data_IF_674458276364
#
_entry.id   IF_674458276364
#
_cell.length_a   1.000
_cell.length_b   1.000
_cell.length_c   1.000
_cell.angle_alpha   90.00
_cell.angle_beta   90.00
_cell.angle_gamma   90.00
#
_symmetry.space_group_name_H-M   'P 1'
#
loop_
_entity.id
_entity.type
_entity.pdbx_description
1 polymer ?
#
# COMPACT_ATOMS: atom_id res chain seq x y z
N UNK A 1 4.49 51.43 -11.18
CA UNK A 1 3.33 51.02 -11.03
C UNK A 1 2.79 49.78 -11.27
N UNK A 2 3.86 48.32 -11.36
CA UNK A 2 4.04 47.60 -11.96
C UNK A 2 3.49 46.02 -11.07
N UNK A 3 3.43 45.80 -10.00
CA UNK A 3 2.70 45.45 -8.83
C UNK A 3 1.69 45.25 -8.65
N UNK A 4 0.70 45.93 -9.38
CA UNK A 4 -1.12 45.94 -9.38
C UNK A 4 -1.84 45.36 -9.98
N UNK A 5 -0.78 45.04 -11.16
CA UNK A 5 -1.33 44.39 -12.42
C UNK A 5 -1.78 42.71 -12.50
N UNK A 6 -1.02 42.12 -11.42
CA UNK A 6 -0.73 40.84 -11.42
C UNK A 6 -1.63 40.37 -9.85
N UNK A 7 -2.19 41.06 -9.34
CA UNK A 7 -2.68 40.70 -7.76
C UNK A 7 -3.51 39.24 -7.82
N UNK A 8 -3.94 39.63 -8.99
CA UNK A 8 -5.22 38.60 -9.22
C UNK A 8 -5.09 36.94 -9.25
N UNK A 9 -3.29 36.34 -10.46
CA UNK A 9 -2.85 35.59 -10.40
C UNK A 9 -2.27 35.06 -9.15
N UNK A 10 -1.75 35.81 -8.39
CA UNK A 10 -1.16 35.73 -7.20
C UNK A 10 -1.83 34.86 -6.36
N UNK A 11 -3.18 34.47 -6.31
CA UNK A 11 -3.87 33.65 -5.49
C UNK A 11 -4.56 32.51 -5.66
N UNK A 12 -4.00 32.25 -7.20
CA UNK A 12 -3.92 31.21 -7.95
C UNK A 12 -2.88 30.22 -7.80
N UNK A 13 -1.73 30.54 -7.56
CA UNK A 13 -0.49 29.64 -6.99
C UNK A 13 -0.98 29.71 -5.45
N UNK A 14 -1.21 27.70 -5.18
CA UNK A 14 -1.15 27.48 -3.76
C UNK A 14 -0.56 27.53 -3.13
N UNK A 15 1.06 27.60 -3.87
CA UNK A 15 2.46 27.64 -3.01
C UNK A 15 2.66 29.59 -2.38
N UNK A 16 1.40 30.19 -2.97
CA UNK A 16 2.21 31.71 -3.01
C UNK A 16 1.32 31.74 -1.51
N UNK A 17 -0.13 31.21 -2.17
CA UNK A 17 -1.11 31.26 -0.74
C UNK A 17 -0.52 30.40 1.06
N UNK A 18 0.29 29.71 0.39
CA UNK A 18 0.76 29.14 1.47
C UNK A 18 1.99 29.56 2.36
N UNK A 19 2.63 30.28 1.69
CA UNK A 19 3.77 31.34 2.21
C UNK A 19 2.81 32.55 2.69
N UNK A 20 2.17 32.84 2.04
CA UNK A 20 1.82 34.17 2.85
C UNK A 20 0.57 33.86 3.83
N UNK A 21 0.01 32.57 4.15
CA UNK A 21 -0.58 32.06 5.24
C UNK A 21 0.46 32.33 6.65
N UNK A 22 1.86 31.74 5.99
CA UNK A 22 2.80 31.04 7.26
C UNK A 22 3.03 32.23 7.93
N UNK A 23 3.44 33.39 6.42
CA UNK A 23 3.94 34.81 7.29
C UNK A 23 2.81 35.25 7.94
N UNK A 24 2.16 35.37 7.32
CA UNK A 24 0.57 36.13 8.16
C UNK A 24 0.53 35.46 9.68
N UNK A 25 -0.28 34.28 9.86
CA UNK A 25 -0.01 33.37 10.80
C UNK A 25 1.35 33.63 11.87
N UNK A 26 2.51 33.67 11.25
CA UNK A 26 3.37 33.65 12.32
C UNK A 26 3.90 35.33 13.02
N UNK A 27 3.42 36.45 11.89
CA UNK A 27 3.56 38.03 12.46
C UNK A 27 2.04 38.20 13.78
N UNK A 28 0.64 37.07 13.70
CA UNK A 28 -0.58 37.60 14.25
C UNK A 28 -0.02 36.75 15.53
N UNK A 29 0.72 35.64 15.80
CA UNK A 29 1.31 34.54 16.67
C UNK A 29 2.74 35.59 17.57
N UNK A 30 2.87 36.57 16.87
CA UNK A 30 4.39 37.08 17.61
C UNK A 30 3.99 37.69 19.44
N UNK A 31 2.89 37.75 19.74
CA UNK A 31 2.62 38.17 21.06
C UNK A 31 2.14 37.27 22.23
N UNK A 32 2.23 35.66 21.41
CA UNK A 32 2.20 34.51 22.30
C UNK A 32 3.71 33.98 22.47
N UNK A 33 3.95 33.47 24.24
CA UNK A 33 5.06 32.34 24.19
C UNK A 33 5.11 31.49 23.21
N UNK A 34 4.25 31.08 23.08
CA UNK A 34 4.20 30.39 21.74
C UNK A 34 4.49 30.32 20.25
N UNK A 35 3.89 31.50 20.37
CA UNK A 35 3.78 32.25 19.08
C UNK A 35 5.93 32.36 18.33
N UNK A 36 6.39 32.41 19.15
CA UNK A 36 7.99 32.62 19.12
C UNK A 36 8.52 31.28 18.01
N UNK A 37 7.95 29.96 18.75
CA UNK A 37 8.23 28.93 18.14
C UNK A 37 7.13 28.58 16.62
N UNK A 38 6.77 29.40 15.92
CA UNK A 38 6.27 29.72 14.79
C UNK A 38 7.08 30.28 13.82
N UNK A 39 8.14 30.53 14.37
CA UNK A 39 9.48 31.12 13.59
C UNK A 39 10.37 29.62 12.90
N UNK A 40 9.98 28.70 13.46
CA UNK A 40 10.43 27.59 12.98
C UNK A 40 9.70 27.17 11.62
N UNK A 41 8.19 27.29 11.44
CA UNK A 41 7.65 27.68 10.00
C UNK A 41 7.78 28.16 9.08
N UNK A 42 8.57 29.26 9.42
CA UNK A 42 9.67 29.72 8.58
C UNK A 42 10.60 29.33 7.67
N UNK A 43 11.25 28.39 8.71
CA UNK A 43 12.24 27.59 8.70
C UNK A 43 11.89 26.63 7.78
N UNK A 44 11.19 26.12 7.50
CA UNK A 44 10.52 25.15 6.88
C UNK A 44 10.17 25.49 5.64
N UNK A 45 9.27 26.76 5.19
CA UNK A 45 9.23 27.30 4.10
C UNK A 45 10.43 27.68 3.13
N UNK A 46 11.53 27.92 3.50
CA UNK A 46 13.06 27.81 2.86
C UNK A 46 13.00 26.17 2.57
N UNK A 47 12.73 25.41 2.99
CA UNK A 47 12.69 24.03 2.29
C UNK A 47 11.57 23.60 1.32
N UNK A 48 10.54 24.50 1.66
CA UNK A 48 9.45 24.37 0.36
C UNK A 48 9.90 24.90 -0.44
N UNK A 49 10.49 25.97 -0.66
CA UNK A 49 11.09 26.96 -1.37
C UNK A 49 12.28 26.07 -2.94
N UNK A 50 12.26 24.54 -2.48
CA UNK A 50 13.14 24.19 -3.49
C UNK A 50 12.13 23.28 -4.11
N UNK A 51 12.05 23.38 -5.70
CA UNK A 51 11.31 22.58 -6.42
C UNK A 51 11.30 21.07 -6.22
N UNK A 52 12.08 20.70 -6.23
CA UNK A 52 12.27 19.15 -5.58
C UNK A 52 11.38 18.17 -4.51
N UNK A 53 11.25 19.23 -3.52
CA UNK A 53 10.46 19.04 -2.43
C UNK A 53 8.96 19.72 -2.50
N UNK A 54 8.67 20.41 -3.28
CA UNK A 54 7.47 20.74 -3.55
C UNK A 54 6.48 19.62 -4.40
N UNK A 55 7.65 18.92 -5.28
CA UNK A 55 7.15 17.75 -6.51
C UNK A 55 6.69 16.74 -5.58
N UNK A 56 7.88 16.75 -4.87
CA UNK A 56 6.95 15.08 -3.50
C UNK A 56 6.05 15.38 -2.49
N UNK A 57 5.50 16.64 -1.89
CA UNK A 57 4.73 17.32 -1.52
C UNK A 57 3.03 17.11 -2.22
N UNK A 58 3.15 17.79 -3.54
CA UNK A 58 2.78 17.26 -4.35
C UNK A 58 2.08 15.75 -4.57
N UNK A 59 3.22 15.09 -4.89
CA UNK A 59 2.95 13.64 -4.83
C UNK A 59 1.80 13.23 -4.30
N UNK A 60 2.58 13.50 -2.57
CA UNK A 60 2.24 13.24 -1.08
C UNK A 60 0.28 13.69 -1.34
N UNK A 61 0.36 14.77 -1.28
CA UNK A 61 -0.88 15.27 -1.72
C UNK A 61 -2.21 14.17 -2.55
N UNK A 62 -1.51 14.49 -3.65
CA UNK A 62 -2.29 13.39 -4.85
C UNK A 62 -2.46 12.17 -4.31
N UNK A 63 -1.90 11.52 -3.46
CA UNK A 63 -2.26 10.22 -2.96
C UNK A 63 -3.43 10.20 -1.75
N UNK A 64 -3.41 11.83 -0.93
CA UNK A 64 -4.68 11.81 -0.38
C UNK A 64 -6.01 11.55 -0.02
N UNK A 65 -6.66 11.95 -1.64
CA UNK A 65 -7.77 11.59 -1.83
C UNK A 65 -8.16 10.41 -2.07
N UNK A 66 -7.58 9.76 -2.27
CA UNK A 66 -7.07 7.66 -2.53
C UNK A 66 -7.20 7.02 -1.51
N UNK A 67 -6.70 7.73 -0.09
CA UNK A 67 -6.94 7.06 1.09
C UNK A 67 -7.87 7.88 1.77
N UNK A 68 -8.87 8.63 1.62
CA UNK A 68 -9.58 9.58 2.25
C UNK A 68 -11.24 8.58 2.35
N UNK A 69 -11.30 7.73 1.30
CA UNK A 69 -11.83 6.58 1.10
C UNK A 69 -12.29 5.46 2.48
N UNK A 70 -10.94 4.93 2.74
CA UNK A 70 -10.42 3.71 3.39
C UNK A 70 -10.53 4.84 4.93
N UNK A 71 -9.62 6.14 4.94
CA UNK A 71 -9.78 6.87 6.46
C UNK A 71 -11.35 6.90 6.78
N UNK A 72 -12.04 7.35 6.19
CA UNK A 72 -13.82 7.53 6.36
C UNK A 72 -14.05 6.50 7.17
N UNK A 73 -13.74 5.10 6.54
CA UNK A 73 -14.18 3.94 7.07
C UNK A 73 -13.21 3.35 8.36
N UNK A 74 -12.30 3.86 8.15
CA UNK A 74 -11.21 3.70 9.92
C UNK A 74 -12.19 4.63 10.58
N UNK A 75 -12.57 5.71 10.37
CA UNK A 75 -12.81 6.89 11.54
C UNK A 75 -14.14 6.03 11.90
N UNK A 76 -15.33 5.49 11.08
CA UNK A 76 -16.49 4.35 11.49
C UNK A 76 -15.63 3.42 12.37
N UNK A 77 -14.98 2.72 12.20
CA UNK A 77 -14.61 1.69 13.53
C UNK A 77 -14.18 2.31 14.46
N UNK A 78 -13.61 3.09 14.56
CA UNK A 78 -12.84 4.09 15.72
C UNK A 78 -13.87 4.15 16.68
N UNK A 79 -14.94 4.81 15.61
CA UNK A 79 -16.06 5.52 16.62
C UNK A 79 -17.17 4.01 17.33
N UNK A 80 -17.29 3.19 16.23
CA UNK A 80 -18.21 1.82 16.94
C UNK A 80 -17.71 1.34 17.79
N UNK A 81 -16.35 0.48 18.06
CA UNK A 81 -15.03 0.44 18.90
C UNK A 81 -14.92 1.68 19.89
N UNK A 82 -14.94 2.52 19.38
CA UNK A 82 -15.09 3.83 20.83
C UNK A 82 -16.17 3.84 21.80
N UNK A 83 -17.50 3.49 21.00
CA UNK A 83 -18.85 3.73 21.36
C UNK A 83 -18.62 1.99 22.82
N UNK A 84 -18.02 1.17 22.18
CA UNK A 84 -18.68 -0.13 22.20
C UNK A 84 -17.24 0.33 24.13
N UNK A 85 -15.72 0.26 23.90
CA UNK A 85 -15.11 0.01 25.17
C UNK A 85 -15.46 1.05 25.89
N UNK A 86 -16.05 2.07 25.85
CA UNK A 86 -16.44 3.30 26.96
C UNK A 86 -17.38 2.17 27.58
N UNK A 87 -18.97 1.69 26.62
CA UNK A 87 -20.18 1.21 27.49
C UNK A 87 -19.36 0.12 28.36
N UNK A 88 -18.64 -0.55 27.89
CA UNK A 88 -17.54 -1.97 28.63
C UNK A 88 -16.70 -1.63 29.91
N UNK A 89 -16.39 -0.35 29.57
CA UNK A 89 -15.09 -0.41 30.48
C UNK A 89 -15.23 1.23 31.09
N UNK A 90 -15.81 1.86 31.16
CA UNK A 90 -16.06 3.42 31.73
C UNK A 90 -15.55 3.31 33.06
N UNK A 91 -15.92 2.27 34.10
CA UNK A 91 -15.66 2.55 35.76
C UNK A 91 -14.62 2.38 36.06
N UNK A 92 -13.28 1.74 35.22
CA UNK A 92 -12.47 0.84 35.36
C UNK A 92 -11.51 1.47 36.28
N UNK A 93 -10.92 2.99 35.33
CA UNK A 93 -10.51 3.79 36.19
C UNK A 93 -11.07 4.12 37.68
N UNK A 94 -12.25 4.62 37.44
CA UNK A 94 -12.95 5.23 38.77
C UNK A 94 -12.65 4.23 40.34
N UNK A 95 -12.70 3.18 39.59
CA UNK A 95 -12.84 1.90 40.40
C UNK A 95 -11.03 1.78 40.46
N UNK A 96 -9.89 2.77 40.00
CA UNK A 96 -8.66 1.96 40.96
C UNK A 96 -8.52 1.08 40.06
N UNK A 97 -8.50 0.66 38.84
CA UNK A 97 -8.02 -0.89 38.13
C UNK A 97 -7.16 -0.37 37.09
N UNK A 98 -7.02 0.58 36.17
CA UNK A 98 -6.35 0.91 35.68
C UNK A 98 -5.18 2.26 35.98
N UNK A 99 -3.23 2.55 35.76
CA UNK A 99 -3.01 3.02 35.67
C UNK A 99 -3.44 4.31 35.21
N UNK A 100 -3.89 4.30 34.35
CA UNK A 100 -4.65 5.88 33.52
C UNK A 100 -6.00 5.55 32.87
N UNK A 101 -6.08 6.46 32.60
CA UNK A 101 -7.94 6.79 32.09
C UNK A 101 -8.01 6.45 30.63
N UNK A 102 -8.13 5.22 30.16
CA UNK A 102 -8.08 4.54 28.86
C UNK A 102 -9.58 4.70 28.27
N UNK A 103 -10.38 4.60 29.17
CA UNK A 103 -12.15 4.03 28.63
C UNK A 103 -12.92 5.02 29.24
N UNK A 104 -12.82 6.25 30.25
CA UNK A 104 -13.98 6.47 30.52
C UNK A 104 -14.73 7.22 30.13
N UNK A 105 -14.76 8.08 29.00
CA UNK A 105 -14.48 8.92 28.32
C UNK A 105 -14.77 8.63 26.41
N UNK A 106 -15.14 9.28 25.73
CA UNK A 106 -15.23 8.73 24.42
C UNK A 106 -14.22 8.96 23.77
N UNK A 107 -13.63 10.52 24.05
CA UNK A 107 -12.95 11.43 23.36
C UNK A 107 -11.58 10.61 24.09
N UNK A 108 -10.97 10.01 25.29
CA UNK A 108 -9.61 9.36 25.55
C UNK A 108 -9.95 8.09 25.02
N UNK A 109 -11.38 7.23 25.04
CA UNK A 109 -11.50 5.99 24.11
C UNK A 109 -10.87 5.84 23.02
N UNK A 110 -10.98 7.00 21.88
CA UNK A 110 -11.03 6.83 20.94
C UNK A 110 -9.11 7.26 20.83
N UNK A 111 -8.89 7.92 21.54
CA UNK A 111 -7.10 8.38 21.32
C UNK A 111 -6.76 6.63 21.75
N UNK A 112 -7.01 6.26 22.54
CA UNK A 112 -6.63 4.78 23.03
C UNK A 112 -6.79 3.58 21.97
N UNK A 113 -7.73 3.78 21.46
CA UNK A 113 -7.96 2.82 20.27
C UNK A 113 -7.33 3.12 19.27
N UNK A 114 -6.36 4.41 18.75
CA UNK A 114 -6.03 5.23 18.15
C UNK A 114 -4.42 4.65 17.93
N UNK A 115 -4.00 4.40 19.76
CA UNK A 115 -2.69 4.04 19.64
C UNK A 115 -2.42 2.90 19.56
N UNK A 116 -3.59 1.52 19.98
CA UNK A 116 -3.55 0.01 19.99
C UNK A 116 -3.33 0.18 18.23
N UNK A 117 -4.62 0.41 17.54
CA UNK A 117 -4.40 0.31 15.90
C UNK A 117 -2.73 0.55 15.79
N UNK A 118 -2.60 1.66 16.09
CA UNK A 118 -0.36 1.74 16.20
C UNK A 118 0.24 0.35 16.27
N UNK A 119 -0.81 -0.55 17.12
CA UNK A 119 0.46 -1.68 17.87
C UNK A 119 1.23 -1.27 19.02
N UNK A 120 0.82 -0.51 19.60
CA UNK A 120 1.64 0.27 20.72
C UNK A 120 1.07 0.21 22.31
N UNK A 121 1.64 -0.84 22.79
CA UNK A 121 1.12 -0.57 24.60
C UNK A 121 0.01 -1.24 24.48
N UNK A 122 -0.60 -2.09 23.29
CA UNK A 122 -2.08 -2.46 23.85
C UNK A 122 -2.04 -3.82 24.59
N UNK A 123 -1.06 -4.41 24.32
CA UNK A 123 -1.24 -5.68 25.67
C UNK A 123 -0.72 -5.68 26.50
N UNK A 124 -0.55 -4.50 27.28
CA UNK A 124 -0.57 -3.82 28.62
C UNK A 124 -1.62 -3.43 29.10
N UNK A 125 -2.58 -2.32 28.37
CA UNK A 125 -4.01 -2.02 28.39
C UNK A 125 -4.87 -3.43 28.34
N UNK A 126 -4.84 -4.23 27.19
CA UNK A 126 -5.67 -5.10 27.44
C UNK A 126 -5.24 -6.58 28.95
N UNK A 127 -3.99 -6.45 29.14
CA UNK A 127 -3.87 -7.27 30.30
C UNK A 127 -4.49 -6.64 31.85
N UNK A 128 -4.08 -5.26 32.16
CA UNK A 128 -4.90 -4.73 32.74
C UNK A 128 -6.37 -4.60 33.22
N UNK A 129 -6.82 -4.60 31.69
CA UNK A 129 -8.78 -4.93 31.19
C UNK A 129 -8.77 -6.43 31.94
N UNK A 130 -7.96 -7.58 31.59
CA UNK A 130 -8.59 -8.30 31.75
C UNK A 130 -8.52 -9.09 33.23
N UNK A 131 -7.31 -8.16 34.03
CA UNK A 131 -7.91 -8.58 35.39
C UNK A 131 -8.89 -7.97 36.38
N UNK A 132 -9.71 -7.79 35.47
CA UNK A 132 -10.90 -7.29 36.34
C UNK A 132 -11.89 -8.19 35.21
N UNK A 133 -12.00 -7.90 34.01
CA UNK A 133 -12.72 -8.80 33.27
C UNK A 133 -12.12 -9.60 32.06
N UNK A 134 -11.73 -11.02 32.63
CA UNK A 134 -11.61 -12.42 32.11
C UNK A 134 -11.82 -12.40 30.76
N UNK A 135 -13.11 -12.12 30.47
CA UNK A 135 -13.50 -12.21 29.08
C UNK A 135 -13.24 -11.16 28.15
N UNK A 136 -13.28 -9.83 28.46
CA UNK A 136 -12.36 -9.02 27.83
C UNK A 136 -11.16 -9.24 26.94
N UNK A 137 -10.57 -9.98 26.53
CA UNK A 137 -9.28 -10.44 25.65
C UNK A 137 -10.43 -10.62 24.03
N UNK A 138 -11.65 -10.96 24.24
CA UNK A 138 -12.85 -10.87 23.05
C UNK A 138 -12.81 -9.42 22.37
N UNK A 139 -13.06 -8.54 22.78
CA UNK A 139 -13.19 -7.36 22.35
C UNK A 139 -12.25 -6.33 21.59
N UNK A 140 -11.24 -6.71 22.46
CA UNK A 140 -9.18 -6.18 22.07
C UNK A 140 -8.93 -7.49 21.19
N UNK A 141 -9.12 -8.85 20.49
CA UNK A 141 -8.70 -9.48 19.74
C UNK A 141 -9.68 -9.16 17.99
N UNK A 142 -10.78 -8.61 18.61
CA UNK A 142 -11.57 -8.30 17.48
C UNK A 142 -11.50 -6.99 16.84
N UNK A 143 -10.76 -5.96 17.86
CA UNK A 143 -10.81 -4.82 17.82
C UNK A 143 -9.36 -4.96 16.62
N UNK A 144 -8.42 -5.40 17.23
CA UNK A 144 -7.02 -5.61 16.49
C UNK A 144 -6.99 -6.19 15.27
N UNK A 145 -7.72 -7.37 14.87
CA UNK A 145 -8.26 -8.29 13.63
C UNK A 145 -8.65 -7.22 13.03
N UNK A 146 -9.88 -6.43 13.30
CA UNK A 146 -10.45 -5.74 12.01
C UNK A 146 -9.80 -4.41 11.62
N UNK A 147 -8.95 -3.93 13.00
CA UNK A 147 -8.40 -3.00 12.52
C UNK A 147 -6.45 -2.73 11.59
N UNK A 148 -6.34 -4.11 12.45
CA UNK A 148 -4.54 -4.13 11.04
C UNK A 148 -5.34 -5.00 9.72
N UNK A 149 -6.74 -5.71 9.96
CA UNK A 149 -6.97 -5.54 8.47
C UNK A 149 -7.37 -4.59 7.42
N UNK A 150 -7.97 -3.51 8.15
CA UNK A 150 -8.39 -2.43 7.34
C UNK A 150 -6.75 -1.89 7.27
N UNK A 151 -5.79 -1.75 7.61
CA UNK A 151 -4.67 -0.78 7.45
C UNK A 151 -4.41 -1.70 6.51
N UNK A 152 -4.15 -2.88 6.32
CA UNK A 152 -3.27 -3.86 5.29
C UNK A 152 -4.00 -3.64 4.53
N UNK A 153 -5.71 -3.42 4.18
CA UNK A 153 -6.67 -3.68 3.00
C UNK A 153 -6.32 -1.83 2.31
N UNK A 154 -5.77 -1.14 3.18
CA UNK A 154 -5.48 -0.02 2.88
C UNK A 154 -4.52 0.26 2.11
N UNK A 155 -3.05 -0.53 2.93
CA UNK A 155 -1.82 -0.52 2.12
C UNK A 155 -1.96 -1.19 0.46
N UNK A 156 -2.29 -2.35 0.62
CA UNK A 156 -2.72 -3.02 -0.42
C UNK A 156 -3.59 -2.00 -1.51
N UNK A 157 -4.39 -1.29 -1.46
CA UNK A 157 -5.19 -0.44 -2.04
C UNK A 157 -4.58 0.37 -2.43
N UNK A 158 -3.80 1.22 -1.59
CA UNK A 158 -2.75 2.24 -2.23
C UNK A 158 -1.72 1.47 -3.18
N UNK A 159 -0.79 0.38 -2.67
CA UNK A 159 0.39 0.28 -3.52
C UNK A 159 -0.72 -0.39 -5.16
N UNK A 160 -1.61 -0.92 -4.86
CA UNK A 160 -2.64 -1.24 -6.29
C UNK A 160 -2.89 -0.24 -7.10
N UNK A 161 -3.82 0.70 -6.83
CA UNK A 161 -3.49 1.83 -7.24
C UNK A 161 -2.41 2.71 -8.04
N UNK A 162 -1.23 3.01 -7.48
CA UNK A 162 0.05 3.03 -7.39
C UNK A 162 0.74 1.94 -8.87
N UNK A 163 0.14 0.77 -8.95
CA UNK A 163 0.58 -0.26 -10.06
C UNK A 163 -0.39 -0.03 -10.95
N UNK A 164 -1.38 0.51 -10.93
CA UNK A 164 -2.79 0.29 -11.74
C UNK A 164 -2.25 1.56 -12.80
N UNK A 165 -1.80 2.63 -12.37
CA UNK A 165 -1.50 4.18 -12.79
C UNK A 165 -0.38 3.80 -13.48
N UNK A 166 1.23 3.17 -13.56
CA UNK A 166 1.87 2.88 -14.24
C UNK A 166 1.63 1.98 -15.25
N UNK A 167 0.39 1.12 -15.39
CA UNK A 167 0.37 0.01 -16.16
C UNK A 167 -0.42 1.07 -17.60
N UNK A 168 -1.52 1.87 -16.95
CA UNK A 168 -2.42 2.81 -17.90
C UNK A 168 -1.44 3.57 -18.74
N UNK A 169 -0.62 4.40 -17.61
CA UNK A 169 0.64 5.27 -18.41
C UNK A 169 1.51 4.29 -19.68
N UNK A 170 1.86 3.54 -19.68
CA UNK A 170 2.52 2.42 -20.60
C UNK A 170 1.72 2.08 -21.39
N UNK A 171 0.26 1.95 -21.30
CA UNK A 171 -0.23 1.20 -22.39
C UNK A 171 -0.75 2.25 -23.44
N UNK A 172 -0.76 3.39 -22.89
CA UNK A 172 -0.87 4.91 -23.71
C UNK A 172 0.06 5.18 -24.69
N UNK A 173 1.52 5.33 -23.59
CA UNK A 173 2.27 5.20 -24.49
C UNK A 173 2.62 4.10 -25.75
N UNK A 174 2.48 3.68 -25.69
CA UNK A 174 2.41 2.48 -26.35
C UNK A 174 1.34 2.49 -27.51
N UNK A 175 -0.02 2.84 -27.36
CA UNK A 175 -0.93 3.28 -28.56
C UNK A 175 -0.43 4.40 -28.70
N UNK A 176 0.41 5.51 -28.12
CA UNK A 176 0.42 6.90 -29.23
C UNK A 176 1.80 6.47 -29.94
N UNK A 177 2.79 6.06 -29.29
CA UNK A 177 4.07 5.50 -30.64
C UNK A 177 3.59 4.87 -31.67
N UNK A 178 2.82 4.21 -31.14
CA UNK A 178 1.88 2.89 -33.16
C UNK A 178 0.96 3.39 -33.31
N UNK A 179 0.27 4.45 -33.18
CA UNK A 179 -0.45 5.22 -34.03
C UNK A 179 0.67 6.04 -35.03
N UNK A 180 1.45 6.64 -33.95
CA UNK A 180 2.34 8.10 -34.87
C UNK A 180 3.36 7.14 -36.04
N UNK A 181 4.18 6.04 -35.45
CA UNK A 181 4.39 5.41 -36.97
C UNK A 181 3.68 4.71 -37.75
N UNK A 182 2.23 4.73 -37.06
CA UNK A 182 1.37 4.55 -38.66
C UNK A 182 0.96 5.26 -39.68
N UNK A 183 0.88 6.60 -39.24
CA UNK A 183 0.87 8.07 -39.18
C UNK A 183 2.12 8.38 -40.44
N UNK A 184 3.11 8.64 -39.56
CA UNK A 184 4.16 8.22 -40.47
C UNK A 184 4.74 7.29 -41.99
N UNK A 185 4.20 6.07 -41.66
CA UNK A 185 4.20 5.25 -43.43
C UNK A 185 2.76 5.34 -44.02
N UNK A 186 1.71 5.85 -43.27
CA UNK A 186 0.60 6.08 -44.00
C UNK A 186 1.32 7.65 -44.94
N UNK A 187 2.14 8.36 -44.63
CA UNK A 187 2.65 9.94 -45.01
C UNK A 187 3.52 9.20 -46.03
N UNK A 188 4.01 8.46 -45.96
CA UNK A 188 5.12 7.72 -47.16
C UNK A 188 4.84 7.47 -48.26
N UNK A 189 3.05 6.23 -47.59
CA UNK A 189 2.73 5.83 -48.86
C UNK A 189 1.44 6.51 -49.49
N UNK A 190 2.18 7.43 -50.85
CA UNK A 190 0.82 7.45 -51.42
C UNK A 190 0.43 7.05 -52.45
N UNK A 191 -0.58 6.02 -52.42
CA UNK A 191 -1.62 5.62 -53.49
C UNK A 191 -1.94 4.06 -53.59
N UNK A 192 -1.17 3.33 -52.72
CA UNK A 192 -2.02 1.68 -52.99
C UNK A 192 -3.13 1.52 -52.17
N UNK A 193 -4.87 1.09 -52.34
CA UNK A 193 -5.29 0.82 -51.18
C UNK A 193 -5.36 -0.55 -50.92
N UNK A 194 -3.73 -1.51 -50.82
CA UNK A 194 -3.22 -2.80 -50.64
C UNK A 194 -2.91 -2.25 -49.27
N UNK A 195 -2.43 -1.06 -49.19
CA UNK A 195 -2.21 -0.69 -47.93
C UNK A 195 -2.86 -0.15 -46.91
N UNK A 196 -3.50 0.05 -47.22
CA UNK A 196 -5.07 0.50 -46.62
C UNK A 196 -5.81 -1.02 -45.72
N UNK A 197 -6.13 -1.75 -46.59
CA UNK A 197 -6.76 -3.34 -46.28
C UNK A 197 -5.65 -3.92 -44.92
N UNK A 198 -3.89 -3.77 -45.58
CA UNK A 198 -3.75 -4.37 -44.56
C UNK A 198 -3.52 -3.57 -43.23
N UNK A 199 -3.76 -2.52 -42.93
CA UNK A 199 -3.72 -1.52 -41.88
C UNK A 199 -5.27 -1.65 -41.54
N UNK A 200 -5.83 -2.17 -41.91
CA UNK A 200 -7.31 -2.14 -40.70
C UNK A 200 -7.08 -3.68 -40.60
N UNK A 201 -6.62 -5.16 -41.27
CA UNK A 201 -6.12 -6.20 -40.70
C UNK A 201 -5.82 -5.71 -39.53
N UNK A 202 -4.56 -4.91 -39.85
CA UNK A 202 -3.74 -4.84 -38.50
C UNK A 202 -4.36 -4.10 -36.99
N UNK A 203 -5.32 -3.33 -37.46
CA UNK A 203 -5.97 -2.73 -36.51
C UNK A 203 -7.02 -4.05 -35.63
N UNK A 204 -7.61 -4.58 -36.92
CA UNK A 204 -8.33 -5.79 -36.58
C UNK A 204 -7.90 -6.72 -35.51
N UNK A 205 -6.77 -7.39 -36.23
CA UNK A 205 -5.98 -7.77 -35.22
C UNK A 205 -5.77 -7.25 -33.89
N UNK A 206 -5.43 -6.13 -33.72
CA UNK A 206 -4.67 -5.79 -32.57
C UNK A 206 -6.32 -5.31 -31.33
N UNK A 207 -7.06 -5.38 -31.97
CA UNK A 207 -8.69 -4.70 -31.38
C UNK A 207 -8.75 -5.83 -30.61
N UNK A 208 -8.70 -7.36 -31.62
CA UNK A 208 -8.86 -8.71 -31.01
C UNK A 208 -8.09 -9.08 -29.84
N UNK A 209 -6.46 -9.01 -29.59
CA UNK A 209 -5.97 -9.02 -28.92
C UNK A 209 -5.95 -8.20 -27.26
N UNK A 210 -6.49 -6.91 -27.40
CA UNK A 210 -6.65 -6.20 -26.78
C UNK A 210 -7.85 -6.85 -26.15
N UNK A 211 -9.01 -7.13 -27.04
CA UNK A 211 -10.07 -8.23 -25.96
C UNK A 211 -9.79 -9.26 -25.71
N UNK A 212 -8.85 -10.24 -26.23
CA UNK A 212 -8.48 -11.22 -25.69
C UNK A 212 -7.58 -10.98 -24.48
N UNK A 213 -7.11 -10.22 -24.24
CA UNK A 213 -6.45 -9.66 -23.15
C UNK A 213 -7.31 -9.34 -21.98
N UNK A 214 -8.29 -8.52 -22.41
CA UNK A 214 -9.50 -7.97 -21.46
C UNK A 214 -10.21 -9.18 -20.91
N UNK A 215 -10.48 -10.13 -21.67
CA UNK A 215 -11.60 -11.46 -21.25
C UNK A 215 -10.61 -12.42 -20.79
N UNK A 216 -9.35 -12.54 -20.59
CA UNK A 216 -8.02 -13.06 -19.65
C UNK A 216 -8.28 -12.32 -18.41
N UNK A 217 -8.23 -10.74 -18.55
CA UNK A 217 -8.07 -10.36 -17.10
C UNK A 217 -9.54 -10.64 -16.09
N UNK A 218 -10.42 -10.18 -17.07
CA UNK A 218 -12.24 -10.65 -16.56
C UNK A 218 -12.25 -12.14 -16.14
N UNK A 219 -11.84 -13.08 -16.56
CA UNK A 219 -11.47 -14.45 -16.33
C UNK A 219 -10.93 -14.86 -15.06
N UNK A 220 -9.61 -14.22 -15.30
CA UNK A 220 -8.72 -13.95 -14.10
C UNK A 220 -9.26 -13.73 -12.86
N UNK A 221 -9.95 -12.79 -13.23
CA UNK A 221 -10.87 -11.78 -11.82
C UNK A 221 -11.88 -12.86 -10.94
N UNK A 222 -12.71 -13.49 -12.60
CA UNK A 222 -13.82 -14.36 -12.11
C UNK A 222 -13.23 -15.91 -11.33
N UNK A 223 -12.11 -16.06 -11.52
CA UNK A 223 -11.16 -17.30 -11.21
C UNK A 223 -10.97 -17.18 -9.90
N UNK A 224 -10.48 -16.03 -9.24
CA UNK A 224 -9.62 -15.41 -8.13
C UNK A 224 -11.20 -15.29 -7.30
N UNK A 225 -11.93 -15.00 -7.83
CA UNK A 225 -13.61 -14.67 -6.93
C UNK A 225 -13.89 -16.48 -6.35
N UNK A 226 -13.79 -17.92 -7.51
CA UNK A 226 -14.54 -18.62 -7.75
C UNK A 226 -13.00 -19.47 -6.70
N UNK A 227 -11.68 -19.33 -7.22
CA UNK A 227 -10.85 -19.74 -5.76
C UNK A 227 -11.07 -19.04 -4.44
N UNK A 228 -11.85 -18.15 -4.34
CA UNK A 228 -12.32 -17.99 -3.02
C UNK A 228 -13.38 -18.34 -2.59
N UNK A 229 -14.02 -19.60 -3.44
CA UNK A 229 -15.60 -19.71 -3.16
C UNK A 229 -15.20 -21.56 -2.57
N UNK A 230 -14.46 -22.01 -3.74
CA UNK A 230 -14.00 -23.27 -3.50
C UNK A 230 -13.18 -23.64 -2.57
N UNK A 231 -12.19 -22.82 -1.66
CA UNK A 231 -11.38 -23.45 -1.10
C UNK A 231 -12.11 -24.52 0.40
N UNK A 232 -11.57 -25.61 0.45
CA UNK A 232 -12.19 -26.98 0.50
C UNK A 232 -12.04 -26.33 1.87
N UNK A 233 -13.10 -26.21 2.80
CA UNK A 233 -13.26 -26.28 3.90
C UNK A 233 -12.15 -27.24 4.60
N UNK A 234 -11.47 -27.07 5.25
CA UNK A 234 -10.34 -28.48 6.21
C UNK A 234 -11.01 -28.46 7.29
N UNK A 235 -11.90 -30.18 6.64
CA UNK A 235 -12.43 -30.11 8.22
C UNK A 235 -11.71 -31.13 8.98
N UNK A 236 -11.41 -30.49 10.05
CA UNK A 236 -10.52 -30.52 11.05
C UNK A 236 -10.53 -31.60 11.85
N UNK A 237 -11.50 -32.87 10.97
CA UNK A 237 -11.68 -33.92 11.60
C UNK A 237 -11.02 -35.27 11.36
N UNK A 238 -10.14 -34.63 10.78
CA UNK A 238 -9.05 -35.99 9.80
C UNK A 238 -7.78 -36.42 10.60
N UNK A 239 -7.36 -35.32 11.36
CA UNK A 239 -6.11 -35.12 11.74
C UNK A 239 -5.86 -35.78 12.93
N UNK A 240 -6.70 -36.59 13.48
CA UNK A 240 -6.77 -37.28 14.64
C UNK A 240 -6.52 -38.95 14.77
N UNK A 241 -6.27 -39.55 13.75
CA UNK A 241 -6.36 -41.29 13.14
C UNK A 241 -5.16 -41.65 12.56
N UNK A 242 -3.97 -40.49 12.73
CA UNK A 242 -2.96 -40.66 12.12
C UNK A 242 -1.54 -41.10 13.47
N UNK A 243 -1.85 -40.56 14.58
CA UNK A 243 -1.21 -41.03 15.81
C UNK A 243 -1.40 -42.30 16.51
N UNK A 244 -2.38 -43.31 16.27
CA UNK A 244 -2.31 -44.17 17.01
C UNK A 244 -2.15 -45.36 16.33
N UNK A 245 -2.08 -45.75 14.67
CA UNK A 245 -1.44 -47.30 14.26
C UNK A 245 -0.05 -47.05 14.19
N UNK A 246 0.77 -47.50 14.98
CA UNK A 246 2.07 -48.16 14.57
C UNK A 246 1.61 -49.75 15.21
N UNK A 247 1.85 -50.32 14.09
CA UNK A 247 2.11 -51.96 14.23
C UNK A 247 2.50 -52.18 12.82
N UNK A 248 3.47 -52.74 12.10
CA UNK A 248 3.54 -53.68 11.46
C UNK A 248 2.63 -54.70 10.26
N UNK A 249 3.49 -53.99 8.84
CA UNK A 249 3.45 -55.17 8.19
C UNK A 249 3.90 -54.22 6.68
N UNK A 250 4.55 -55.70 5.89
CA UNK A 250 5.98 -55.97 4.56
C UNK A 250 5.19 -54.53 3.57
N UNK A 251 6.55 -53.99 2.90
CA UNK A 251 6.17 -54.03 1.39
C UNK A 251 5.28 -54.55 0.42
N UNK A 252 4.34 -53.60 0.16
CA UNK A 252 4.36 -53.68 -0.99
C UNK A 252 4.59 -52.41 -2.28
N UNK A 253 5.07 -52.63 -3.46
CA UNK A 253 5.59 -51.58 -4.45
C UNK A 253 4.49 -50.95 -5.16
N UNK A 254 3.51 -49.94 -4.73
CA UNK A 254 2.34 -48.86 -5.34
C UNK A 254 3.37 -48.17 -6.47
N UNK A 255 3.45 -48.72 -7.75
CA UNK A 255 3.43 -47.93 -9.17
C UNK A 255 2.80 -46.99 -9.07
N UNK A 256 2.58 -45.13 -8.99
CA UNK A 256 2.32 -44.17 -9.79
C UNK A 256 2.02 -44.09 -11.34
N UNK A 257 0.88 -43.53 -12.14
CA UNK A 257 1.20 -43.64 -13.71
C UNK A 257 1.25 -41.93 -13.18
N UNK A 258 2.56 -41.87 -14.46
CA UNK A 258 2.74 -40.21 -15.00
C UNK A 258 1.81 -40.37 -16.34
N UNK A 259 1.63 -39.56 -16.45
CA UNK A 259 1.98 -38.46 -17.82
C UNK A 259 1.92 -36.89 -17.21
N UNK A 260 2.91 -35.76 -18.17
CA UNK A 260 3.93 -35.58 -18.68
C UNK A 260 5.61 -34.80 -18.42
N UNK A 261 6.47 -35.60 -18.41
CA UNK A 261 7.60 -34.39 -18.40
C UNK A 261 7.89 -34.00 -20.04
N UNK A 262 7.81 -32.49 -20.03
CA UNK A 262 8.89 -32.42 -20.90
C UNK A 262 10.32 -31.39 -20.12
N UNK A 263 11.57 -31.93 -20.44
CA UNK A 263 12.94 -31.74 -19.99
C UNK A 263 12.92 -30.30 -20.46
N UNK A 264 13.68 -29.73 -19.57
CA UNK A 264 14.51 -28.65 -19.73
C UNK A 264 15.98 -28.93 -18.94
N UNK A 265 16.62 -28.93 -19.06
CA UNK A 265 18.26 -29.39 -18.57
C UNK A 265 19.12 -28.01 -18.68
N UNK A 266 19.39 -27.67 -17.85
CA UNK A 266 20.67 -26.80 -17.37
C UNK A 266 21.18 -27.17 -16.24
N UNK A 267 22.39 -28.18 -16.39
CA UNK A 267 23.52 -27.76 -15.41
C UNK A 267 24.17 -26.89 -14.98
N UNK A 268 24.22 -26.56 -13.86
CA UNK A 268 25.51 -25.84 -13.19
C UNK A 268 26.77 -25.83 -13.52
N UNK A 269 26.99 -25.37 -14.82
CA UNK A 269 28.81 -24.72 -14.54
C UNK A 269 28.59 -23.68 -14.16
N UNK A 270 29.02 -23.19 -12.80
CA UNK A 270 29.78 -21.89 -12.13
C UNK A 270 30.27 -21.83 -10.74
N UNK A 271 31.35 -23.18 -10.54
CA UNK A 271 31.71 -23.26 -9.43
C UNK A 271 33.04 -22.95 -9.59
N UNK A 272 33.58 -22.16 -10.37
CA UNK A 272 34.92 -22.25 -10.79
C UNK A 272 35.23 -20.54 -10.80
N UNK A 273 35.06 -19.77 -10.25
CA UNK A 273 35.90 -18.24 -10.06
C UNK A 273 35.53 -17.57 -8.44
N UNK A 274 35.82 -18.29 -7.89
CA UNK A 274 35.77 -17.48 -6.07
C UNK A 274 37.22 -17.91 -5.56
N UNK A 275 38.42 -18.49 -6.15
CA UNK A 275 39.26 -19.14 -5.76
C UNK A 275 40.68 -18.46 -6.34
N UNK A 276 40.84 -17.23 -6.80
CA UNK A 276 41.96 -16.86 -7.74
C UNK A 276 41.92 -15.00 -7.77
N UNK A 277 42.24 -14.90 -6.41
CA UNK A 277 42.15 -13.74 -5.95
C UNK A 277 42.83 -13.16 -4.63
N UNK A 278 43.72 -13.77 -4.02
CA UNK A 278 44.47 -13.62 -2.71
C UNK A 278 45.09 -14.15 -2.58
N UNK A 279 46.46 -13.06 -2.99
CA UNK A 279 47.93 -12.99 -2.42
C UNK A 279 48.18 -11.63 -2.26
N UNK A 280 48.82 -11.14 -1.41
CA UNK A 280 49.52 -9.96 -0.90
C UNK A 280 50.28 -9.49 -1.61
N UNK A 281 50.74 -8.27 -1.95
CA UNK A 281 51.99 -7.77 -2.91
C UNK A 281 52.88 -6.77 -1.54
N UNK A 282 53.75 -6.93 -0.51
CA UNK A 282 54.68 -6.13 0.23
C UNK A 282 55.02 -4.66 -0.67
N UNK A 283 55.16 -4.19 0.35
CA UNK A 283 55.94 -2.85 0.42
C UNK A 283 57.57 -2.94 -0.05
N UNK A 284 57.72 -1.49 -1.02
CA UNK A 284 58.91 -1.25 -1.16
C UNK A 284 59.16 0.03 -1.58
N UNK A 285 59.74 1.01 -0.59
CA UNK A 285 60.35 2.22 -0.81
C UNK A 285 61.11 2.41 -2.03
N UNK A 286 61.87 3.97 -1.81
CA UNK A 286 62.81 4.38 -2.59
C UNK A 286 62.19 4.92 -4.18
N UNK A 287 62.60 6.13 -4.61
CA UNK A 287 63.29 7.16 -3.94
C UNK A 287 62.44 8.70 -4.31
#
# INVERSE_FOLDING_TARGET
MQFLYRKLDLFRDTWLVFDVVIVSTSWVFHSFKVGRSFRILRALLIVFRMNGLKELVEALINCLPRIFAVGTLLVLILYVYGVVFTSLFCDLYKDGHTDEDYFSRLDTTIFTLFQMMTMDSWSGIAKQVMAVYKWAWFPFICYIMSTTFLVLNMAVGVISSAIAEIKVEEIESYVVNLSRDLSRDLSRDNGNNTTLERKVDQLTALVERLENQLQLQQQQQHNSQMYQYTAPQQDSSSSFEYSRAGVGRQSDEFKLPHPFRKHVSYSTIQEEEVSRSLDPIEKSDTI
#
